data_IF_084312233398
#
_entry.id   IF_084312233398
#
_cell.length_a   1.000
_cell.length_b   1.000
_cell.length_c   1.000
_cell.angle_alpha   90.00
_cell.angle_beta   90.00
_cell.angle_gamma   90.00
#
_symmetry.space_group_name_H-M   'P 1'
#
loop_
_entity.id
_entity.type
_entity.pdbx_description
1 polymer ?
#
# COMPACT_ATOMS: atom_id res chain seq x y z
N UNK A 1 49.55 -17.05 4.91
CA UNK A 1 47.51 -16.50 4.81
C UNK A 1 47.53 -15.38 4.15
N UNK A 2 47.06 -14.83 3.33
CA UNK A 2 46.86 -13.43 3.34
C UNK A 2 45.80 -12.94 3.94
N UNK A 3 45.58 -12.06 4.62
CA UNK A 3 44.34 -11.37 5.26
C UNK A 3 43.72 -10.72 4.41
N UNK A 4 42.52 -11.04 4.33
CA UNK A 4 41.85 -10.44 3.63
C UNK A 4 41.12 -9.12 3.90
N UNK A 5 41.27 -7.97 3.04
CA UNK A 5 41.04 -6.86 3.74
C UNK A 5 39.58 -6.55 3.62
N UNK A 6 38.73 -6.36 4.42
CA UNK A 6 37.35 -6.17 4.19
C UNK A 6 37.08 -4.73 3.80
N UNK A 7 35.77 -4.78 2.47
CA UNK A 7 35.38 -3.88 1.40
C UNK A 7 34.55 -3.10 2.61
N UNK A 8 34.65 -2.06 3.03
CA UNK A 8 33.82 -1.39 3.78
C UNK A 8 32.66 -0.90 2.53
N UNK A 9 31.47 -1.39 2.85
CA UNK A 9 30.25 -0.39 2.07
C UNK A 9 29.24 0.15 3.12
N UNK A 10 28.70 1.12 2.27
CA UNK A 10 27.95 2.64 2.88
C UNK A 10 26.69 1.39 2.49
N UNK A 11 26.20 0.95 3.88
CA UNK A 11 25.08 0.78 3.85
C UNK A 11 23.95 2.37 3.49
N UNK A 12 22.91 2.19 2.98
CA UNK A 12 21.78 3.13 3.07
C UNK A 12 20.74 2.45 3.72
N UNK A 13 20.60 3.43 4.67
CA UNK A 13 18.80 2.62 5.34
C UNK A 13 18.22 4.12 5.36
N UNK A 14 17.02 3.28 4.80
CA UNK A 14 15.41 4.18 4.44
C UNK A 14 14.85 3.74 6.14
N UNK A 15 14.47 4.63 6.57
CA UNK A 15 13.59 4.36 7.89
C UNK A 15 12.06 5.08 7.43
N UNK A 16 11.15 4.49 7.55
CA UNK A 16 9.63 4.58 7.36
C UNK A 16 9.30 5.55 8.47
N UNK A 17 8.83 6.95 7.43
CA UNK A 17 8.36 7.62 8.64
C UNK A 17 6.99 8.36 8.21
N UNK A 18 5.81 8.06 9.14
CA UNK A 18 4.84 7.75 8.86
C UNK A 18 3.83 9.68 8.58
N UNK A 19 3.65 10.24 7.59
CA UNK A 19 3.41 11.66 7.58
C UNK A 19 1.85 11.99 7.41
N UNK A 20 0.64 12.26 8.02
CA UNK A 20 -0.53 12.05 8.58
C UNK A 20 -0.94 13.24 7.72
N UNK A 21 -0.46 14.27 7.62
CA UNK A 21 -0.49 15.61 6.45
C UNK A 21 -0.28 14.93 5.08
N UNK A 22 0.53 14.17 4.54
CA UNK A 22 0.75 13.80 3.14
C UNK A 22 -0.27 12.51 2.93
N UNK A 23 -0.99 12.15 3.39
CA UNK A 23 -2.12 11.04 2.79
C UNK A 23 -2.94 11.38 1.68
N UNK A 24 -3.49 12.68 1.71
CA UNK A 24 -4.49 12.99 0.50
C UNK A 24 -3.33 13.48 -0.54
N UNK A 25 -1.96 13.59 -0.54
CA UNK A 25 -1.26 13.48 -1.65
C UNK A 25 -0.98 12.36 -2.41
N UNK A 26 -0.72 11.42 -1.37
CA UNK A 26 -0.12 9.84 -1.43
C UNK A 26 -0.93 8.77 -2.42
N UNK A 27 -2.73 9.41 -1.57
CA UNK A 27 -4.01 9.07 -2.55
C UNK A 27 -3.92 9.46 -3.89
N UNK A 28 -3.83 10.54 -4.09
CA UNK A 28 -3.85 11.19 -5.41
C UNK A 28 -2.53 10.43 -6.34
N UNK A 29 -1.73 10.44 -5.89
CA UNK A 29 -0.35 9.73 -6.47
C UNK A 29 -0.67 8.39 -6.86
N UNK A 30 -1.00 7.40 -5.84
CA UNK A 30 -1.45 6.42 -6.44
C UNK A 30 -2.74 5.98 -7.36
N UNK A 31 -3.83 7.03 -7.28
CA UNK A 31 -5.14 7.02 -8.33
C UNK A 31 -4.55 7.63 -9.80
N UNK A 32 -3.23 8.52 -9.73
CA UNK A 32 -2.54 8.82 -10.94
C UNK A 32 -1.81 7.59 -11.49
N UNK A 33 -0.69 6.91 -10.34
CA UNK A 33 -0.23 5.36 -11.09
C UNK A 33 -0.47 4.67 -11.35
N UNK A 34 -2.19 4.64 -10.72
CA UNK A 34 -3.17 3.51 -11.48
C UNK A 34 -3.76 3.93 -12.76
N UNK A 35 -3.84 4.93 -12.82
CA UNK A 35 -4.78 5.66 -14.13
C UNK A 35 -3.16 5.35 -15.55
N UNK A 36 -2.68 5.33 -15.03
CA UNK A 36 -1.10 5.12 -15.81
C UNK A 36 -1.10 3.92 -16.10
N UNK A 37 -1.02 2.90 -14.87
CA UNK A 37 -0.87 1.54 -15.17
C UNK A 37 -2.15 0.84 -15.75
N UNK A 38 -2.83 1.40 -15.79
CA UNK A 38 -4.38 0.51 -16.69
C UNK A 38 -4.25 1.06 -18.02
N UNK A 39 -3.55 2.46 -18.01
CA UNK A 39 -3.91 2.69 -19.47
C UNK A 39 -3.04 2.27 -20.86
N UNK A 40 -1.70 1.56 -19.81
CA UNK A 40 -0.51 1.32 -20.61
C UNK A 40 -0.92 -0.53 -21.23
N UNK A 41 -1.98 -0.82 -20.36
CA UNK A 41 -2.60 -2.66 -20.50
C UNK A 41 -1.09 -3.51 -20.18
N UNK A 42 0.05 -3.01 -19.56
CA UNK A 42 1.15 -3.75 -19.43
C UNK A 42 0.84 -5.27 -18.83
N UNK A 43 -0.80 -5.34 -17.80
CA UNK A 43 -0.46 -6.55 -17.15
C UNK A 43 -2.40 -6.27 -17.59
N UNK A 44 -2.36 -8.02 -17.57
CA UNK A 44 -3.75 -8.63 -17.60
C UNK A 44 -4.42 -8.77 -16.35
N UNK A 45 -3.82 -8.62 -14.95
CA UNK A 45 -4.37 -8.43 -13.96
C UNK A 45 -3.44 -7.15 -12.89
N UNK A 46 -4.42 -6.27 -12.02
CA UNK A 46 -3.48 -5.30 -11.17
C UNK A 46 -4.28 -5.27 -10.23
N UNK A 47 -3.79 -5.44 -9.67
CA UNK A 47 -3.80 -5.42 -8.13
C UNK A 47 -3.66 -4.49 -7.06
N UNK A 48 -4.68 -3.49 -6.87
CA UNK A 48 -4.38 -2.51 -5.56
C UNK A 48 -4.29 -2.86 -4.38
N UNK A 49 -3.32 -2.95 -3.54
CA UNK A 49 -3.40 -2.99 -1.95
C UNK A 49 -2.99 -1.82 -1.24
N UNK A 50 -3.94 -1.10 -0.92
CA UNK A 50 -4.09 0.19 -0.10
C UNK A 50 -5.17 0.27 0.92
N UNK A 51 -4.53 0.25 2.45
CA UNK A 51 -5.49 0.18 3.48
C UNK A 51 -6.14 1.59 3.39
N UNK A 52 -7.38 2.15 4.06
CA UNK A 52 -8.19 2.79 4.00
C UNK A 52 -8.49 4.07 2.62
N UNK A 53 -9.03 3.80 1.50
CA UNK A 53 -9.60 4.11 0.72
C UNK A 53 -11.03 4.52 0.94
N UNK A 54 -11.19 5.79 0.68
CA UNK A 54 -12.65 6.19 0.92
C UNK A 54 -13.76 5.70 -0.43
N UNK A 55 -14.65 5.80 -0.15
CA UNK A 55 -15.63 5.09 -1.32
C UNK A 55 -15.63 6.46 -2.12
N UNK A 56 -15.40 7.44 -1.95
CA UNK A 56 -15.05 8.43 -3.41
C UNK A 56 -13.84 8.09 -3.99
N UNK A 57 -12.82 7.98 -3.34
CA UNK A 57 -11.43 7.28 -3.84
C UNK A 57 -11.87 6.00 -4.86
N UNK A 58 -12.18 5.08 -4.08
CA UNK A 58 -12.94 3.82 -4.71
C UNK A 58 -13.80 3.58 -5.73
N UNK A 59 -14.53 5.14 -6.25
CA UNK A 59 -15.40 5.11 -7.21
C UNK A 59 -14.33 6.02 -8.29
N UNK A 60 -13.46 6.71 -8.27
CA UNK A 60 -12.56 6.64 -9.36
C UNK A 60 -11.78 5.79 -9.82
N UNK A 61 -11.05 5.05 -8.52
CA UNK A 61 -10.53 3.55 -9.45
C UNK A 61 -11.55 2.96 -10.41
N UNK A 62 -12.90 2.43 -9.79
CA UNK A 62 -13.17 2.00 -10.43
C UNK A 62 -14.05 2.48 -12.17
N UNK A 63 -14.31 3.90 -12.12
CA UNK A 63 -14.22 4.69 -13.07
C UNK A 63 -12.94 4.41 -14.17
N UNK A 64 -11.52 4.69 -13.92
CA UNK A 64 -10.94 4.60 -14.23
C UNK A 64 -10.37 3.32 -15.33
N UNK A 65 -10.84 1.68 -14.16
CA UNK A 65 -10.80 0.75 -14.57
C UNK A 65 -11.42 0.21 -15.84
N UNK A 66 -12.53 0.93 -15.42
CA UNK A 66 -13.69 0.31 -16.64
C UNK A 66 -13.27 0.89 -17.73
N UNK A 67 -12.89 2.28 -17.80
CA UNK A 67 -12.62 2.84 -18.93
C UNK A 67 -11.75 2.54 -19.70
N UNK A 68 -10.86 1.90 -18.89
CA UNK A 68 -9.55 1.38 -19.66
C UNK A 68 -9.60 -0.40 -20.10
N UNK A 69 -10.65 -0.63 -19.41
CA UNK A 69 -11.65 -2.27 -20.38
C UNK A 69 -11.14 -3.49 -19.41
N UNK A 70 -11.31 -2.97 -18.49
CA UNK A 70 -10.66 -3.78 -17.06
C UNK A 70 -12.17 -4.15 -16.28
N UNK A 71 -12.34 -5.52 -16.43
CA UNK A 71 -13.62 -6.10 -15.48
C UNK A 71 -12.84 -5.53 -13.52
N UNK A 72 -13.42 -5.04 -13.07
CA UNK A 72 -13.45 -4.79 -11.57
C UNK A 72 -13.66 -5.56 -10.88
N UNK A 73 -12.85 -5.57 -9.73
CA UNK A 73 -13.33 -6.38 -8.53
C UNK A 73 -12.82 -5.76 -7.05
N UNK A 74 -13.70 -5.77 -6.06
CA UNK A 74 -13.98 -4.91 -5.08
C UNK A 74 -13.46 -6.41 -3.96
N UNK A 75 -11.91 -6.29 -2.88
CA UNK A 75 -11.77 -7.43 -2.04
C UNK A 75 -12.17 -6.74 -0.97
N UNK A 76 -12.85 -7.53 -0.39
CA UNK A 76 -12.68 -7.22 1.49
C UNK A 76 -12.07 -8.26 2.49
N UNK A 77 -11.00 -7.37 3.20
CA UNK A 77 -10.50 -8.35 4.10
C UNK A 77 -10.96 -9.25 4.50
N UNK A 78 -10.36 -10.41 4.87
CA UNK A 78 -11.29 -11.47 5.87
C UNK A 78 -10.80 -11.43 7.19
N UNK A 79 -10.06 -10.87 6.88
CA UNK A 79 -9.74 -10.67 8.86
C UNK A 79 -9.76 -9.10 9.57
N UNK A 80 -10.37 -8.68 10.02
CA UNK A 80 -10.62 -7.50 10.71
C UNK A 80 -10.66 -6.92 12.24
N UNK A 81 -9.95 -8.26 12.80
CA UNK A 81 -10.52 -7.98 13.51
C UNK A 81 -9.02 -7.19 14.54
N UNK A 82 -8.75 -5.93 15.00
CA UNK A 82 -7.55 -5.78 15.68
C UNK A 82 -6.29 -6.48 16.02
N UNK A 83 -7.46 -7.52 17.14
CA UNK A 83 -6.34 -8.43 17.72
C UNK A 83 -5.71 -9.93 16.95
N UNK A 84 -6.16 -10.06 15.99
CA UNK A 84 -5.66 -11.14 15.05
C UNK A 84 -4.88 -10.47 14.19
N UNK A 85 -5.03 -9.11 13.50
CA UNK A 85 -4.31 -8.33 13.22
C UNK A 85 -2.71 -8.41 13.69
N UNK A 86 -2.51 -7.47 14.99
CA UNK A 86 -1.95 -7.58 16.08
C UNK A 86 -1.04 -8.61 16.22
N UNK A 87 -1.77 -10.12 16.44
CA UNK A 87 -0.95 -11.53 16.55
C UNK A 87 -0.02 -11.87 15.83
N UNK A 88 -0.51 -11.31 13.84
CA UNK A 88 -0.12 -11.59 13.16
C UNK A 88 1.14 -10.29 12.56
N UNK A 89 1.12 -9.12 13.29
CA UNK A 89 2.03 -8.26 12.31
C UNK A 89 3.36 -8.36 12.64
N UNK A 90 4.07 -8.29 11.42
CA UNK A 90 5.53 -8.29 11.09
C UNK A 90 5.80 -6.56 11.27
N UNK A 91 5.43 -5.72 11.40
CA UNK A 91 6.13 -4.46 11.35
C UNK A 91 6.43 -3.75 12.90
N UNK A 92 5.95 -4.55 13.98
CA UNK A 92 6.15 -4.16 15.58
C UNK A 92 5.25 -3.07 15.66
N UNK A 93 3.77 -3.09 15.25
CA UNK A 93 2.96 -2.55 15.44
C UNK A 93 2.43 -2.15 16.94
N UNK A 94 2.00 -1.73 17.74
CA UNK A 94 1.00 -1.68 18.81
C UNK A 94 -0.26 -2.28 18.13
N UNK A 95 -1.20 -2.61 19.43
CA UNK A 95 -2.38 -3.24 19.38
C UNK A 95 -3.39 -1.73 18.70
N UNK A 96 -3.00 -0.82 19.66
CA UNK A 96 -3.30 0.89 19.96
C UNK A 96 -3.43 1.23 18.10
N UNK A 97 -2.43 1.18 17.42
CA UNK A 97 -2.02 1.61 16.14
C UNK A 97 -2.59 0.72 15.49
N UNK A 98 -2.97 -0.53 15.44
CA UNK A 98 -3.68 -1.39 14.41
C UNK A 98 -4.99 -1.00 14.74
N UNK A 99 -5.37 -0.85 16.07
CA UNK A 99 -7.08 -0.63 16.03
C UNK A 99 -7.62 0.72 15.49
N UNK A 100 -7.06 1.66 15.42
CA UNK A 100 -6.89 3.08 14.99
C UNK A 100 -6.88 2.68 13.25
N UNK A 101 -5.90 1.89 12.78
CA UNK A 101 -5.92 2.34 11.39
C UNK A 101 -7.29 1.30 10.85
N UNK A 102 -7.61 0.38 11.64
CA UNK A 102 -8.96 -0.62 11.20
C UNK A 102 -10.80 0.80 11.78
N UNK A 103 -9.92 1.90 12.09
CA UNK A 103 -11.31 2.57 12.29
C UNK A 103 -12.14 2.28 13.23
N UNK A 104 -11.16 2.34 14.21
CA UNK A 104 -11.71 2.45 15.84
C UNK A 104 -11.57 3.76 16.62
#
# INVERSE_FOLDING_TARGET
VAAEKGVKRKMMTEEYEYEADMEATYALDLLKLYRRTVADRKFNVVIVDAPNLAASQLAEFWEAGQKAGYEIYMAQALETRAERCHERNIHGRSLEEVAEAAGK
#
